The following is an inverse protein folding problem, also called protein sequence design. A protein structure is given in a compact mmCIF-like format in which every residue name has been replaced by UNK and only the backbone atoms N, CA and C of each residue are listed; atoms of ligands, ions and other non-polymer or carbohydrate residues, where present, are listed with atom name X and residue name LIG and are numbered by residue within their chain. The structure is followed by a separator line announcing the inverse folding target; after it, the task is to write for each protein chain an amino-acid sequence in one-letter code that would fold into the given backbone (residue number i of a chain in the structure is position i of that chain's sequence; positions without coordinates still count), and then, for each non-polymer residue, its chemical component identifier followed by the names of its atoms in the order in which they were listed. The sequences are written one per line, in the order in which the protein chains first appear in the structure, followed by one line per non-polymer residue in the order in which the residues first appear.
data_IF_123743642333
#
_entry.id   IF_123743642333
#
_cell.length_a   1.000
_cell.length_b   1.000
_cell.length_c   1.000
_cell.angle_alpha   90.00
_cell.angle_beta   90.00
_cell.angle_gamma   90.00
#
_symmetry.space_group_name_H-M   'P 1'
#
loop_
_entity.id
_entity.type
_entity.pdbx_description
1 polymer ?
#
# COMPACT_ATOMS: atom_id res chain seq x y z
N UNK A 1 3.86 10.21 39.18
CA UNK A 1 3.84 9.76 39.65
C UNK A 1 4.06 8.00 39.24
N UNK A 2 3.21 7.97 38.53
CA UNK A 2 2.64 6.82 38.12
C UNK A 2 3.86 5.61 37.26
N UNK A 3 4.71 6.46 36.18
CA UNK A 3 6.05 6.23 35.86
C UNK A 3 7.30 5.40 36.61
N UNK A 4 7.08 5.70 37.98
CA UNK A 4 8.19 4.96 38.75
C UNK A 4 7.58 4.40 39.66
N UNK A 5 6.63 3.91 39.58
CA UNK A 5 5.90 2.43 40.22
C UNK A 5 5.46 1.62 39.19
N UNK A 6 6.24 1.55 37.42
CA UNK A 6 5.98 0.40 36.64
C UNK A 6 7.52 -0.22 36.59
N UNK A 7 8.70 1.01 36.46
CA UNK A 7 9.49 0.83 36.80
C UNK A 7 10.01 -0.08 37.87
N UNK A 8 9.70 0.28 39.17
CA UNK A 8 9.67 -0.46 40.23
C UNK A 8 9.25 -1.93 40.19
N UNK A 9 8.09 -2.09 39.36
CA UNK A 9 7.09 -3.71 39.09
C UNK A 9 7.94 -4.21 38.12
N UNK A 10 8.72 -3.74 37.29
CA UNK A 10 10.01 -4.37 36.24
C UNK A 10 10.66 -4.76 37.07
N UNK A 11 11.71 -4.03 37.82
CA UNK A 11 12.64 -4.32 38.61
C UNK A 11 11.97 -5.30 39.45
N UNK A 12 11.02 -5.26 40.61
CA UNK A 12 10.76 -6.43 41.68
C UNK A 12 10.65 -7.74 40.78
N UNK A 13 9.94 -7.94 39.95
CA UNK A 13 10.23 -9.22 38.83
C UNK A 13 11.26 -10.15 38.60
N UNK A 14 12.10 -8.85 38.61
CA UNK A 14 13.33 -9.56 38.26
C UNK A 14 14.34 -10.10 39.59
N UNK A 15 14.25 -9.22 40.92
CA UNK A 15 14.50 -9.32 42.05
C UNK A 15 14.17 -10.88 42.63
N UNK A 16 12.68 -10.99 42.01
CA UNK A 16 12.21 -12.77 42.29
C UNK A 16 12.82 -13.59 41.76
N UNK A 17 13.60 -13.47 40.20
CA UNK A 17 14.42 -14.58 40.13
C UNK A 17 15.93 -14.87 40.10
N UNK A 18 15.75 -13.66 41.55
CA UNK A 18 17.65 -14.76 42.48
C UNK A 18 18.68 -14.19 41.65
N UNK A 19 18.38 -13.11 41.19
CA UNK A 19 19.36 -12.13 40.09
C UNK A 19 20.18 -10.93 41.26
N UNK A 20 20.98 -10.86 41.80
CA UNK A 20 21.84 -9.92 42.92
C UNK A 20 21.97 -8.52 41.79
N UNK A 21 21.74 -7.56 42.10
CA UNK A 21 21.78 -6.03 41.55
C UNK A 21 23.04 -6.13 41.08
N UNK A 22 24.09 -6.68 41.97
CA UNK A 22 25.68 -6.88 41.16
C UNK A 22 26.31 -7.41 40.33
N UNK A 23 25.09 -8.84 39.35
CA UNK A 23 25.09 -9.52 38.54
C UNK A 23 24.42 -8.81 37.33
N UNK A 24 23.73 -7.92 37.81
CA UNK A 24 22.85 -7.02 36.24
C UNK A 24 23.68 -5.67 35.91
N UNK A 25 24.37 -5.30 36.64
CA UNK A 25 25.55 -4.37 36.42
C UNK A 25 26.59 -4.59 35.98
N UNK A 26 27.04 -6.50 35.78
CA UNK A 26 28.20 -6.61 34.64
C UNK A 26 27.85 -6.42 33.43
N UNK A 27 26.60 -6.71 33.23
CA UNK A 27 25.80 -6.64 32.09
C UNK A 27 26.00 -4.92 31.29
N UNK A 28 25.91 -4.21 32.19
CA UNK A 28 25.92 -3.00 31.68
C UNK A 28 27.29 -2.61 31.43
N UNK A 29 28.61 -3.19 31.69
CA UNK A 29 29.34 -2.88 31.15
C UNK A 29 29.67 -3.19 29.37
N UNK A 30 28.66 -3.97 28.85
CA UNK A 30 28.90 -4.86 27.45
C UNK A 30 27.92 -3.28 26.18
N UNK A 31 28.76 -2.47 25.73
CA UNK A 31 27.93 -1.20 25.16
C UNK A 31 27.10 -1.56 23.99
N UNK A 32 26.40 -2.84 23.21
CA UNK A 32 25.51 -3.26 22.90
C UNK A 32 24.76 -3.24 23.67
N UNK A 33 24.65 -3.89 24.86
CA UNK A 33 23.21 -4.15 26.12
C UNK A 33 22.63 -2.77 26.50
N UNK A 34 23.94 -1.75 26.93
CA UNK A 34 23.54 -0.40 27.16
C UNK A 34 23.09 0.15 26.38
N UNK A 35 23.41 0.32 24.62
CA UNK A 35 22.43 0.92 23.38
C UNK A 35 20.80 0.24 23.35
N UNK A 36 20.71 -1.43 23.32
CA UNK A 36 19.79 -1.81 23.63
C UNK A 36 18.93 -1.43 24.70
N UNK A 37 19.42 -1.18 26.07
CA UNK A 37 18.68 -0.75 27.42
C UNK A 37 18.15 0.70 27.01
N UNK A 38 18.98 1.38 26.41
CA UNK A 38 18.85 3.01 26.06
C UNK A 38 17.48 3.24 24.98
N UNK A 39 17.71 2.03 23.66
CA UNK A 39 16.48 2.09 22.76
C UNK A 39 15.35 1.84 23.59
N UNK A 40 15.09 0.41 24.29
CA UNK A 40 14.21 -0.06 24.81
C UNK A 40 13.26 0.75 25.79
N UNK A 41 14.41 1.63 26.41
CA UNK A 41 13.69 3.01 26.99
C UNK A 41 13.16 3.72 26.71
N UNK A 42 14.08 4.46 25.17
CA UNK A 42 12.86 5.62 24.84
C UNK A 42 11.98 4.66 23.56
N UNK A 43 11.71 3.41 23.42
CA UNK A 43 10.77 3.00 22.75
C UNK A 43 9.66 3.17 23.76
N UNK A 44 9.80 2.68 25.39
CA UNK A 44 8.75 2.18 26.11
C UNK A 44 8.25 3.85 26.82
N UNK A 45 8.81 4.87 26.77
CA UNK A 45 8.52 6.19 26.60
C UNK A 45 7.70 6.68 25.45
N UNK A 46 7.81 6.61 24.87
CA UNK A 46 7.23 6.42 23.25
C UNK A 46 5.73 6.00 23.77
N UNK A 47 6.03 5.06 23.72
CA UNK A 47 4.26 4.38 23.94
C UNK A 47 3.54 4.87 25.15
N UNK A 48 4.49 5.23 26.46
CA UNK A 48 3.84 5.84 27.16
C UNK A 48 2.47 6.90 26.75
N UNK A 49 3.52 8.01 26.28
CA UNK A 49 3.24 9.23 25.42
C UNK A 49 1.77 8.54 24.75
N UNK A 50 1.89 7.32 23.98
CA UNK A 50 1.02 7.16 23.12
C UNK A 50 -0.28 6.72 23.42
N UNK A 51 -0.48 5.92 24.73
CA UNK A 51 -1.45 6.07 25.70
C UNK A 51 -2.37 6.77 26.36
N UNK A 52 -1.28 7.66 26.89
CA UNK A 52 -1.89 9.24 27.21
C UNK A 52 -2.79 9.74 26.55
N UNK A 53 -2.01 9.80 25.07
CA UNK A 53 -3.02 10.88 23.96
C UNK A 53 -4.19 10.06 23.35
N UNK A 54 -4.01 8.51 23.43
CA UNK A 54 -5.26 8.08 23.00
C UNK A 54 -6.40 7.90 23.89
N UNK A 55 -5.80 7.96 25.56
CA UNK A 55 -6.72 8.31 26.52
C UNK A 55 -7.67 9.72 26.22
N UNK A 56 -6.98 10.88 26.26
CA UNK A 56 -7.00 11.84 26.14
C UNK A 56 -8.55 12.43 24.47
N UNK A 57 -8.12 11.24 23.41
CA UNK A 57 -8.62 11.40 22.78
C UNK A 57 -10.23 10.51 22.88
N UNK A 58 -10.06 9.50 23.48
CA UNK A 58 -11.05 8.82 24.24
C UNK A 58 -12.02 9.46 24.82
N UNK A 59 -11.71 10.63 25.78
CA UNK A 59 -12.57 11.46 26.87
C UNK A 59 -12.88 12.37 26.27
N UNK A 60 -12.31 12.77 24.78
CA UNK A 60 -12.83 14.31 24.26
C UNK A 60 -14.04 13.70 23.26
N UNK A 61 -14.14 12.60 22.86
CA UNK A 61 -15.07 11.73 22.08
C UNK A 61 -16.26 11.63 23.04
N UNK A 62 -15.63 11.17 23.98
CA UNK A 62 -17.25 10.86 25.23
C UNK A 62 -17.47 12.31 25.38
N UNK A 63 -16.82 13.43 25.83
CA UNK A 63 -17.63 14.78 25.76
C UNK A 63 -18.94 15.10 24.40
N UNK A 64 -17.96 15.23 23.22
CA UNK A 64 -18.58 15.30 22.36
C UNK A 64 -19.77 14.29 22.41
N UNK A 65 -19.65 13.32 22.23
CA UNK A 65 -20.78 12.36 22.21
C UNK A 65 -21.94 12.56 23.07
N UNK A 66 -21.54 13.51 24.61
CA UNK A 66 -22.73 13.81 25.71
C UNK A 66 -22.92 15.32 25.30
N UNK A 67 -22.60 16.21 24.33
CA UNK A 67 -22.90 17.05 23.35
C UNK A 67 -24.03 17.14 22.50
N UNK A 68 -23.82 16.22 21.69
CA UNK A 68 -24.37 15.64 21.01
C UNK A 68 -26.06 15.38 21.51
N UNK A 69 -26.01 14.46 22.54
CA UNK A 69 -27.03 13.83 23.50
C UNK A 69 -27.76 14.84 23.95
N UNK A 70 -27.36 15.95 24.49
CA UNK A 70 -27.71 17.17 25.06
C UNK A 70 -28.72 18.16 23.92
N UNK A 71 -28.20 18.19 23.00
CA UNK A 71 -28.54 18.84 21.74
C UNK A 71 -30.14 18.15 21.38
N UNK A 72 -29.57 16.87 21.03
CA UNK A 72 -30.89 15.89 20.80
C UNK A 72 -31.74 15.76 22.04
N UNK A 73 -31.60 15.56 23.62
CA UNK A 73 -32.57 15.86 24.06
C UNK A 73 -33.65 17.11 24.91
N UNK A 74 -32.89 18.33 24.24
CA UNK A 74 -33.57 19.03 24.51
C UNK A 74 -34.63 19.09 23.78
N UNK A 75 -35.58 18.99 24.35
CA UNK A 75 -36.98 19.63 23.90
C UNK A 75 -37.16 20.31 22.66
N UNK A 76 -37.17 19.69 21.34
CA UNK A 76 -37.41 21.03 20.31
C UNK A 76 -38.84 21.88 20.73
N UNK A 77 -38.16 22.93 21.54
CA UNK A 77 -39.26 24.08 21.66
C UNK A 77 -40.24 24.28 20.64
N UNK A 78 -41.24 23.67 20.20
CA UNK A 78 -42.12 23.86 19.19
C UNK A 78 -41.79 25.02 18.28
N UNK A 79 -41.09 25.27 17.85
CA UNK A 79 -41.07 26.14 16.80
C UNK A 79 -41.68 26.43 15.51
N UNK A 80 -42.92 26.35 15.42
CA UNK A 80 -43.75 26.47 14.54
C UNK A 80 -42.81 27.30 13.16
N UNK A 81 -42.07 26.25 12.36
CA UNK A 81 -41.71 27.07 11.52
C UNK A 81 -42.62 27.14 10.55
N UNK A 82 -43.38 28.71 10.93
CA UNK A 82 -43.84 29.00 9.35
C UNK A 82 -42.83 29.48 8.41
N UNK A 83 -43.37 28.71 7.50
CA UNK A 83 -42.86 28.62 5.73
C UNK A 83 -43.30 29.38 5.43
N UNK A 84 -42.07 30.96 5.28
CA UNK A 84 -42.45 31.52 4.29
C UNK A 84 -42.17 31.43 2.74
N UNK A 85 -43.12 31.23 2.14
CA UNK A 85 -42.84 30.43 0.93
C UNK A 85 -42.62 31.89 -0.08
N UNK A 86 -41.15 31.99 -0.10
CA UNK A 86 -41.10 33.51 -0.36
C UNK A 86 -40.87 32.95 -2.06
N UNK A 87 -42.48 32.80 -2.89
CA UNK A 87 -42.29 32.95 -4.15
C UNK A 87 -40.84 34.05 -5.19
N UNK A 88 -39.80 33.10 -5.78
CA UNK A 88 -39.24 34.28 -6.13
C UNK A 88 -39.88 33.91 -7.57
N UNK A 89 -40.36 34.86 -7.63
CA UNK A 89 -40.72 35.22 -9.49
C UNK A 89 -39.96 34.88 -10.47
N UNK A 90 -39.36 33.89 -10.99
CA UNK A 90 -38.33 33.57 -12.18
C UNK A 90 -39.04 33.95 -13.78
N UNK A 91 -38.98 35.65 -13.96
CA UNK A 91 -39.03 36.47 -15.02
C UNK A 91 -38.31 35.57 -15.84
N UNK A 92 -38.01 34.67 -16.11
CA UNK A 92 -36.99 34.10 -17.41
C UNK A 92 -37.86 33.42 -18.71
N UNK A 93 -38.24 34.00 -20.16
CA UNK A 93 -38.42 33.46 -20.93
C UNK A 93 -38.15 32.38 -21.79
N UNK A 94 -38.30 30.99 -20.96
CA UNK A 94 -38.56 29.51 -21.66
C UNK A 94 -38.93 28.89 -22.84
N UNK A 95 -37.97 29.25 -23.69
CA UNK A 95 -38.62 28.56 -25.74
C UNK A 95 -38.46 26.83 -25.39
N UNK A 96 -39.08 26.09 -25.69
CA UNK A 96 -38.90 24.86 -26.02
C UNK A 96 -38.40 24.00 -25.40
N UNK A 97 -38.98 22.60 -25.00
CA UNK A 97 -39.42 21.35 -26.38
C UNK A 97 -38.46 20.41 -26.08
N UNK A 98 -38.91 19.23 -25.36
CA UNK A 98 -38.88 17.75 -25.60
C UNK A 98 -39.04 17.09 -24.70
N UNK A 99 -40.30 16.32 -24.78
CA UNK A 99 -41.15 15.64 -23.33
C UNK A 99 -40.08 14.18 -23.87
N UNK A 100 -39.83 13.47 -23.03
CA UNK A 100 -40.15 11.79 -23.00
C UNK A 100 -40.72 11.37 -21.85
N UNK A 101 -41.11 10.44 -21.89
CA UNK A 101 -41.89 10.13 -20.71
C UNK A 101 -41.52 8.61 -20.24
N UNK A 102 -40.63 8.51 -19.34
CA UNK A 102 -40.51 7.37 -18.24
C UNK A 102 -40.41 6.96 -16.91
N UNK A 103 -42.02 6.99 -16.80
CA UNK A 103 -42.99 6.37 -15.92
C UNK A 103 -41.54 5.21 -14.94
N UNK A 104 -40.87 5.83 -13.56
CA UNK A 104 -40.56 5.04 -12.51
C UNK A 104 -41.33 5.71 -11.34
N UNK A 105 -41.84 4.95 -10.43
CA UNK A 105 -42.47 5.62 -9.34
C UNK A 105 -41.53 6.17 -8.04
N UNK A 106 -40.86 6.98 -8.39
CA UNK A 106 -40.29 7.54 -7.15
C UNK A 106 -40.64 7.52 -5.92
N UNK A 107 -40.65 6.73 -4.90
CA UNK A 107 -40.65 7.01 -3.66
C UNK A 107 -39.99 8.24 -3.04
N UNK A 108 -41.18 9.49 -2.42
CA UNK A 108 -40.49 10.69 -2.04
C UNK A 108 -39.93 9.57 -0.74
N UNK A 109 -38.79 9.80 -0.43
CA UNK A 109 -37.64 9.59 1.19
C UNK A 109 -37.36 11.32 0.78
N UNK A 110 -38.64 11.91 1.96
CA UNK A 110 -37.88 13.63 2.76
C UNK A 110 -36.51 13.41 2.73
N UNK A 111 -35.51 14.45 2.25
CA UNK A 111 -34.45 14.75 2.51
C UNK A 111 -34.62 15.87 4.07
N UNK A 112 -34.33 14.86 5.06
CA UNK A 112 -33.93 15.17 6.43
C UNK A 112 -32.67 15.73 5.67
N UNK A 113 -32.55 17.10 6.05
CA UNK A 113 -30.91 17.48 6.77
C UNK A 113 -30.22 16.27 7.74
N UNK A 114 -29.51 15.80 7.18
CA UNK A 114 -28.34 14.71 8.02
C UNK A 114 -27.01 15.48 8.13
N UNK A 115 -26.91 16.41 8.96
CA UNK A 115 -25.26 17.16 9.22
C UNK A 115 -24.52 15.91 9.49
N UNK A 116 -24.02 15.11 8.47
CA UNK A 116 -23.49 13.91 8.66
C UNK A 116 -22.02 14.47 9.08
N UNK A 117 -21.91 13.82 10.66
CA UNK A 117 -20.43 14.50 11.20
C UNK A 117 -19.43 13.33 10.03
N UNK A 118 -18.49 14.33 9.40
CA UNK A 118 -17.60 14.46 8.14
C UNK A 118 -16.99 13.62 8.54
N UNK A 119 -16.90 11.88 8.65
CA UNK A 119 -15.82 10.82 8.42
C UNK A 119 -15.07 11.86 7.30
N UNK A 120 -13.48 11.79 7.27
CA UNK A 120 -12.66 12.16 6.32
C UNK A 120 -12.84 11.71 5.49
N UNK A 121 -13.59 12.94 4.25
CA UNK A 121 -14.16 12.34 2.83
C UNK A 121 -12.57 11.91 2.47
N UNK A 122 -13.35 10.62 2.11
CA UNK A 122 -12.46 9.73 1.06
C UNK A 122 -12.00 10.49 0.33
N UNK A 123 -10.83 10.81 -0.04
CA UNK A 123 -10.60 11.88 -1.28
C UNK A 123 -10.08 10.86 -2.53
N UNK A 124 -11.62 11.38 -3.51
CA UNK A 124 -11.76 10.37 -4.65
C UNK A 124 -10.51 10.64 -5.28
N UNK A 125 -9.65 9.64 -5.50
CA UNK A 125 -8.28 9.81 -6.20
C UNK A 125 -8.29 10.78 -7.48
N UNK A 126 -7.85 11.75 -7.30
CA UNK A 126 -7.59 12.46 -8.60
C UNK A 126 -7.32 12.05 -9.84
N UNK A 127 -8.05 11.67 -11.12
CA UNK A 127 -7.62 10.62 -11.96
C UNK A 127 -6.40 11.36 -12.81
N UNK A 128 -5.51 10.61 -12.60
CA UNK A 128 -4.09 10.86 -13.59
C UNK A 128 -4.25 11.02 -14.61
N UNK A 129 -3.75 12.04 -15.50
CA UNK A 129 -4.05 12.53 -16.64
C UNK A 129 -3.42 11.31 -17.63
N UNK A 130 -4.44 10.98 -18.72
CA UNK A 130 -3.99 9.73 -19.72
C UNK A 130 -2.63 9.86 -20.23
N UNK A 131 -2.58 11.42 -20.88
CA UNK A 131 -1.24 11.84 -21.43
C UNK A 131 -0.66 12.51 -20.50
N UNK A 132 1.09 12.27 -20.83
CA UNK A 132 1.91 13.23 -20.09
C UNK A 132 1.98 14.48 -19.95
N UNK A 133 2.37 15.48 -18.71
CA UNK A 133 2.05 16.87 -18.58
C UNK A 133 3.74 16.95 -19.19
N UNK A 134 3.40 18.25 -20.10
CA UNK A 134 4.48 18.74 -20.68
C UNK A 134 5.61 19.18 -19.66
N UNK A 135 5.59 19.62 -18.82
CA UNK A 135 6.51 19.44 -17.66
C UNK A 135 7.32 18.71 -17.20
N UNK A 136 6.92 17.25 -17.33
CA UNK A 136 7.58 16.18 -17.19
C UNK A 136 8.91 15.46 -18.09
N UNK A 137 10.09 15.08 -18.10
CA UNK A 137 10.87 14.47 -19.31
C UNK A 137 10.74 13.33 -20.38
N UNK A 138 11.04 12.70 -21.32
CA UNK A 138 11.03 11.76 -21.78
C UNK A 138 11.00 10.46 -21.11
N UNK A 139 12.41 10.78 -20.03
CA UNK A 139 13.04 9.67 -19.42
C UNK A 139 12.03 9.01 -18.07
N UNK A 140 10.55 10.16 -17.76
CA UNK A 140 9.92 9.41 -16.99
C UNK A 140 9.15 8.57 -17.98
N UNK A 141 8.91 7.38 -17.51
CA UNK A 141 8.14 5.99 -18.08
C UNK A 141 6.67 6.30 -17.96
N UNK A 142 5.78 7.29 -18.57
CA UNK A 142 4.54 7.29 -18.39
C UNK A 142 3.63 6.47 -18.42
N UNK A 143 3.69 5.78 -19.87
CA UNK A 143 3.18 4.58 -19.92
C UNK A 143 3.93 3.50 -19.82
N UNK A 144 3.10 2.13 -19.51
CA UNK A 144 3.86 0.91 -19.01
C UNK A 144 4.62 -0.04 -20.20
N UNK A 145 4.06 0.66 -21.66
CA UNK A 145 4.84 0.66 -23.06
C UNK A 145 6.16 1.08 -23.06
N UNK A 146 6.58 2.63 -22.48
CA UNK A 146 7.68 2.75 -22.66
C UNK A 146 8.57 2.12 -21.67
N UNK A 147 8.76 1.12 -21.14
CA UNK A 147 9.50 0.44 -20.88
C UNK A 147 10.24 -0.41 -21.88
N UNK A 148 9.24 -0.68 -22.99
CA UNK A 148 9.77 -1.42 -23.95
C UNK A 148 10.89 -0.73 -25.16
N UNK A 149 11.01 0.24 -24.87
CA UNK A 149 12.06 1.24 -25.52
C UNK A 149 12.82 2.03 -24.88
N UNK A 150 13.17 1.43 -23.42
CA UNK A 150 14.23 2.54 -22.84
C UNK A 150 15.60 2.18 -22.37
N UNK A 151 16.08 2.88 -22.79
CA UNK A 151 17.65 2.65 -23.08
C UNK A 151 18.19 2.31 -21.42
N UNK A 152 17.39 3.01 -20.27
CA UNK A 152 18.26 2.66 -19.16
C UNK A 152 17.86 1.66 -18.24
N UNK A 153 17.55 0.51 -19.08
CA UNK A 153 17.45 -0.76 -18.50
C UNK A 153 15.98 -1.23 -17.85
N UNK A 154 14.91 -0.20 -17.75
CA UNK A 154 13.39 -0.69 -17.73
C UNK A 154 13.41 -1.66 -18.43
N UNK A 155 13.87 -2.35 -19.30
CA UNK A 155 13.69 -3.52 -20.40
C UNK A 155 12.71 -4.49 -19.90
N UNK A 156 11.97 -5.01 -19.96
CA UNK A 156 11.44 -6.73 -19.30
C UNK A 156 12.66 -7.22 -19.70
N UNK A 157 12.63 -8.53 -19.04
CA UNK A 157 13.75 -9.75 -19.46
C UNK A 157 12.99 -10.44 -20.75
N UNK A 158 13.98 -11.32 -21.14
CA UNK A 158 13.51 -12.10 -22.29
C UNK A 158 12.79 -13.44 -21.40
N UNK A 159 12.94 -13.80 -20.32
CA UNK A 159 12.03 -14.49 -19.79
C UNK A 159 10.85 -14.39 -18.77
N UNK A 160 11.15 -12.63 -19.33
CA UNK A 160 9.69 -12.05 -18.21
C UNK A 160 9.30 -11.23 -19.14
N UNK A 161 8.60 -11.29 -20.28
CA UNK A 161 8.18 -9.69 -21.16
C UNK A 161 7.30 -9.31 -20.37
N UNK A 162 6.26 -9.87 -19.87
CA UNK A 162 5.06 -9.19 -18.85
C UNK A 162 5.78 -8.09 -17.88
N UNK A 163 6.36 -8.08 -17.23
CA UNK A 163 7.28 -7.55 -16.16
C UNK A 163 8.79 -6.63 -16.10
N UNK A 164 8.48 -5.23 -16.31
CA UNK A 164 8.98 -4.42 -16.65
C UNK A 164 10.64 -4.55 -15.38
N UNK A 165 11.56 -4.15 -15.63
CA UNK A 165 12.69 -3.81 -14.20
C UNK A 165 12.16 -2.88 -13.30
N UNK A 166 10.85 -2.77 -12.30
CA UNK A 166 10.38 -1.61 -11.29
C UNK A 166 11.54 -0.95 -11.00
N UNK A 167 12.77 -1.13 -10.52
CA UNK A 167 13.76 -0.32 -9.78
C UNK A 167 14.54 1.21 -10.80
N UNK A 168 14.59 0.19 -12.08
CA UNK A 168 14.57 1.21 -14.10
C UNK A 168 13.60 2.17 -14.21
N UNK A 169 12.16 1.96 -13.85
CA UNK A 169 11.07 2.29 -14.31
C UNK A 169 10.79 3.15 -13.25
N UNK A 170 11.10 3.37 -12.40
CA UNK A 170 10.62 4.61 -11.13
C UNK A 170 11.62 5.50 -11.01
N UNK A 171 11.32 6.52 -11.69
CA UNK A 171 11.91 7.76 -11.93
C UNK A 171 11.86 8.70 -11.02
N UNK A 172 12.61 9.72 -10.84
CA UNK A 172 12.48 10.90 -10.29
C UNK A 172 11.65 12.21 -10.90
N UNK A 173 11.49 13.25 -10.73
CA UNK A 173 10.86 14.45 -11.36
C UNK A 173 11.76 14.83 -12.91
N UNK A 174 13.00 14.42 -12.50
CA UNK A 174 13.90 14.66 -13.68
C UNK A 174 14.32 13.58 -14.20
N UNK A 175 13.94 12.44 -14.31
CA UNK A 175 13.83 11.95 -14.75
C UNK A 175 14.97 10.79 -15.11
N UNK A 176 15.59 11.07 -13.45
CA UNK A 176 16.70 9.80 -12.84
C UNK A 176 16.27 9.14 -12.55
N UNK A 177 17.05 7.78 -12.30
CA UNK A 177 16.76 6.32 -11.63
C UNK A 177 16.80 6.77 -10.48
N UNK A 178 16.05 5.65 -9.10
CA UNK A 178 15.95 6.05 -8.03
C UNK A 178 17.00 5.31 -7.75
N UNK A 179 17.71 5.54 -6.15
CA UNK A 179 18.53 4.84 -5.83
C UNK A 179 18.30 3.13 -4.97
N UNK A 180 18.55 2.01 -5.13
CA UNK A 180 18.24 0.77 -4.54
C UNK A 180 17.69 0.84 -3.15
N UNK A 181 18.30 2.08 -2.29
CA UNK A 181 17.94 1.66 -1.07
C UNK A 181 16.45 2.32 -0.79
N UNK A 182 15.92 3.40 -1.76
CA UNK A 182 15.04 3.94 -1.63
C UNK A 182 13.58 3.07 -2.56
N UNK A 183 14.11 2.14 -3.56
CA UNK A 183 13.21 1.63 -4.03
C UNK A 183 12.89 -0.21 -3.05
N UNK A 184 13.97 -0.28 -2.39
CA UNK A 184 13.99 -1.17 -0.90
C UNK A 184 12.75 -0.80 -0.18
N UNK A 185 12.90 0.47 0.33
CA UNK A 185 11.76 1.09 0.97
C UNK A 185 9.97 1.16 0.84
N UNK A 186 10.57 1.24 -0.95
CA UNK A 186 9.10 1.80 -1.75
C UNK A 186 8.54 -0.34 -1.70
N UNK A 187 9.13 -1.09 -1.71
CA UNK A 187 8.55 -2.27 -1.82
C UNK A 187 8.50 -2.85 -0.67
N UNK A 188 9.23 -2.88 0.71
CA UNK A 188 9.00 -2.88 1.69
C UNK A 188 7.18 -2.27 2.27
N UNK A 189 7.05 -1.06 2.11
CA UNK A 189 5.63 -0.47 2.01
C UNK A 189 4.76 -1.49 1.28
N UNK A 190 4.60 -1.47 -0.23
CA UNK A 190 4.19 -2.12 -0.80
C UNK A 190 3.49 -3.15 -0.11
N UNK A 191 4.37 -4.29 0.07
CA UNK A 191 4.48 -5.56 0.99
C UNK A 191 3.48 -5.27 1.98
N UNK A 192 3.78 -4.40 2.76
CA UNK A 192 2.69 -4.11 4.06
C UNK A 192 1.49 -3.38 3.75
N UNK A 193 0.98 -3.20 2.79
CA UNK A 193 -0.09 -2.66 2.59
C UNK A 193 -0.89 -3.45 1.81
N UNK A 194 -0.34 -4.80 1.06
CA UNK A 194 -0.92 -5.56 0.76
C UNK A 194 -1.07 -6.74 2.12
N UNK A 195 -0.34 -6.55 3.00
CA UNK A 195 -0.48 -7.69 3.90
C UNK A 195 -1.75 -7.08 4.86
N UNK A 196 -2.09 -5.55 4.93
CA UNK A 196 -3.00 -5.07 5.26
C UNK A 196 -4.25 -5.39 4.88
N UNK A 197 -4.20 -5.38 3.75
CA UNK A 197 -5.35 -5.85 2.71
C UNK A 197 -5.70 -7.13 3.15
N UNK A 198 -4.97 -8.20 3.12
CA UNK A 198 -5.47 -9.59 3.22
C UNK A 198 -5.80 -9.76 4.50
N UNK A 199 -5.31 -8.85 5.78
CA UNK A 199 -5.37 -9.21 6.89
C UNK A 199 -6.99 -8.98 7.09
N UNK A 200 -7.41 -7.61 6.55
CA UNK A 200 -8.74 -7.14 6.05
C UNK A 200 -9.60 -8.50 6.33
N UNK A 201 -9.47 -9.09 4.85
CA UNK A 201 -9.96 -9.75 4.81
C UNK A 201 -10.44 -11.02 5.22
N UNK A 202 -9.31 -11.41 5.68
CA UNK A 202 -8.86 -12.29 6.91
C UNK A 202 -10.29 -12.10 8.40
N UNK A 203 -9.98 -10.69 8.70
CA UNK A 203 -11.02 -10.36 9.34
C UNK A 203 -12.23 -10.55 9.26
N UNK A 204 -12.74 -10.91 8.14
CA UNK A 204 -14.64 -10.38 7.73
C UNK A 204 -14.41 -12.06 7.65
N UNK A 205 -14.16 -12.44 6.95
CA UNK A 205 -14.22 -14.07 6.34
C UNK A 205 -13.34 -15.44 6.61
N UNK A 206 -12.29 -14.83 7.40
CA UNK A 206 -11.78 -16.46 7.80
C UNK A 206 -10.29 -16.22 6.66
N UNK A 207 -9.76 -17.26 6.84
CA UNK A 207 -8.03 -16.97 6.40
C UNK A 207 -8.07 -17.51 4.57
N UNK A 208 -7.68 -16.04 4.17
CA UNK A 208 -7.78 -16.25 2.82
C UNK A 208 -7.46 -17.10 1.64
N UNK A 209 -7.91 -18.08 1.18
CA UNK A 209 -7.10 -19.43 0.43
C UNK A 209 -5.96 -18.60 -0.76
N UNK A 210 -5.21 -19.22 -0.66
CA UNK A 210 -3.98 -18.92 -1.57
C UNK A 210 -3.84 -18.68 -2.94
N UNK A 211 -4.83 -19.36 -4.14
CA UNK A 211 -5.36 -19.20 -4.86
C UNK A 211 -6.61 -17.95 -5.02
N UNK A 212 -7.04 -16.72 -3.98
CA UNK A 212 -7.53 -15.62 -4.08
C UNK A 212 -6.49 -14.51 -3.61
N UNK A 213 -5.06 -15.45 -3.39
CA UNK A 213 -3.89 -13.78 -3.64
C UNK A 213 -3.49 -13.89 -4.52
N UNK A 214 -4.12 -13.25 -5.44
CA UNK A 214 -4.64 -12.78 -7.08
C UNK A 214 -4.81 -11.35 -6.92
N UNK A 215 -3.90 -10.32 -8.21
CA UNK A 215 -4.51 -9.05 -8.32
C UNK A 215 -6.13 -8.55 -8.71
N UNK A 216 -6.15 -10.47 -9.52
CA UNK A 216 -7.88 -10.31 -10.31
C UNK A 216 -8.99 -10.20 -9.23
N UNK A 217 -8.54 -11.14 -8.23
CA UNK A 217 -9.53 -11.27 -6.89
C UNK A 217 -10.07 -9.72 -5.99
N UNK A 218 -8.56 -9.47 -6.02
CA UNK A 218 -8.61 -8.05 -5.29
C UNK A 218 -9.42 -6.86 -6.28
N UNK A 219 -8.92 -7.18 -7.63
CA UNK A 219 -9.74 -5.98 -7.95
C UNK A 219 -11.18 -5.93 -8.79
N UNK A 220 -11.51 -7.44 -8.59
CA UNK A 220 -12.98 -8.03 -8.48
C UNK A 220 -14.14 -7.71 -7.65
N UNK A 221 -13.54 -8.10 -6.27
CA UNK A 221 -13.85 -8.45 -5.24
C UNK A 221 -13.97 -7.25 -4.45
N UNK A 222 -13.04 -6.69 -4.54
CA UNK A 222 -12.24 -5.30 -3.12
C UNK A 222 -11.60 -3.93 -4.02
N UNK A 223 -12.30 -3.66 -5.42
CA UNK A 223 -11.81 -2.76 -6.39
C UNK A 223 -11.36 -1.41 -5.33
N UNK A 224 -12.38 -0.99 -4.21
CA UNK A 224 -12.50 0.04 -3.36
C UNK A 224 -11.00 -0.44 -2.67
N UNK A 225 -10.90 -1.49 -2.34
CA UNK A 225 -9.59 -1.61 -1.09
C UNK A 225 -8.35 -1.29 -1.91
N UNK A 226 -8.41 -1.89 -3.36
CA UNK A 226 -7.34 -1.94 -4.02
C UNK A 226 -6.66 -0.65 -4.71
N UNK A 227 -7.86 0.58 -4.85
CA UNK A 227 -7.74 1.43 -5.52
C UNK A 227 -7.00 2.77 -4.02
N UNK A 228 -7.81 2.43 -3.13
CA UNK A 228 -6.92 2.91 -1.76
C UNK A 228 -5.29 2.68 -1.25
N UNK A 229 -5.63 1.09 -1.61
CA UNK A 229 -4.17 0.64 -1.13
C UNK A 229 -2.89 1.72 -2.60
N UNK A 230 -3.10 1.58 -3.73
CA UNK A 230 -2.74 2.40 -4.40
C UNK A 230 -2.65 4.24 -4.32
N UNK A 231 -3.65 4.70 -3.99
CA UNK A 231 -3.55 5.95 -3.42
C UNK A 231 -2.79 6.22 -1.93
N UNK A 232 -2.86 4.89 -1.25
CA UNK A 232 -2.04 5.55 -0.29
C UNK A 232 -0.12 5.44 -0.44
N UNK A 233 -0.30 4.54 -1.45
CA UNK A 233 1.43 4.29 -1.58
C UNK A 233 1.69 5.04 -2.46
N UNK A 234 0.93 5.78 -3.20
CA UNK A 234 1.51 7.16 -4.35
C UNK A 234 1.20 8.60 -3.07
N UNK A 235 0.59 8.71 -2.41
CA UNK A 235 0.96 9.93 -1.12
C UNK A 235 1.92 9.58 -0.50
N UNK A 236 2.20 8.16 0.31
CA UNK A 236 3.64 8.22 0.41
C UNK A 236 4.91 8.24 -0.56
N UNK A 237 4.70 7.65 -1.36
CA UNK A 237 6.13 7.81 -2.13
C UNK A 237 5.34 8.59 -3.66
N UNK A 238 5.95 9.73 -3.95
CA UNK A 238 5.13 10.62 -4.79
C UNK A 238 5.74 10.43 -6.27
N UNK A 239 7.22 9.70 -6.26
CA UNK A 239 7.50 9.42 -7.30
C UNK A 239 6.78 7.92 -7.96
N UNK A 240 5.82 7.32 -7.48
CA UNK A 240 5.05 6.26 -8.47
C UNK A 240 4.33 7.18 -8.82
N UNK A 241 3.41 8.29 -8.25
CA UNK A 241 2.52 9.06 -8.86
C UNK A 241 2.58 9.42 -10.50
N UNK A 242 4.08 9.75 -10.86
CA UNK A 242 4.63 9.90 -12.11
C UNK A 242 4.16 9.01 -12.61
N UNK A 243 3.04 8.95 -13.14
CA UNK A 243 2.52 7.43 -14.45
C UNK A 243 1.11 7.60 -14.71
N UNK A 244 1.04 7.43 -15.86
CA UNK A 244 -0.41 6.83 -16.07
C UNK A 244 -1.16 5.98 -15.70
N UNK A 245 -2.21 6.31 -14.98
CA UNK A 245 -3.32 5.25 -14.43
C UNK A 245 -2.63 3.87 -13.30
N UNK A 246 -1.82 4.85 -12.73
CA UNK A 246 -1.35 4.45 -11.36
C UNK A 246 -0.27 3.21 -11.75
N UNK A 247 0.04 2.90 -13.17
CA UNK A 247 0.54 1.48 -13.18
C UNK A 247 2.26 0.81 -12.47
N UNK A 248 2.25 1.82 -11.85
CA UNK A 248 4.01 1.96 -11.31
C UNK A 248 3.56 0.97 -9.34
N UNK A 249 2.74 1.64 -9.21
CA UNK A 249 2.24 1.82 -7.75
C UNK A 249 1.51 0.53 -7.87
N UNK A 250 0.61 0.08 -9.07
CA UNK A 250 -0.33 -0.99 -9.21
C UNK A 250 1.20 -2.26 -9.38
N UNK A 251 1.95 -2.26 -10.00
CA UNK A 251 2.49 -3.31 -10.16
C UNK A 251 3.75 -3.70 -9.06
N UNK A 252 3.47 -2.98 -8.16
CA UNK A 252 4.75 -2.86 -6.56
C UNK A 252 3.18 -3.71 -5.86
N UNK A 253 2.18 -3.14 -6.10
CA UNK A 253 1.48 -3.77 -5.20
C UNK A 253 1.10 -5.85 -5.89
N UNK A 254 1.13 -5.72 -7.09
CA UNK A 254 1.20 -6.83 -7.46
C UNK A 254 2.52 -7.68 -7.30
N UNK A 255 3.88 -7.50 -7.30
CA UNK A 255 4.99 -7.88 -6.85
C UNK A 255 4.51 -8.15 -4.92
N UNK A 256 3.64 -7.28 -4.40
CA UNK A 256 3.97 -7.77 -2.81
C UNK A 256 3.26 -9.30 -2.81
N UNK A 257 1.99 -8.79 -3.56
CA UNK A 257 1.03 -10.27 -3.73
C UNK A 257 1.61 -11.79 -3.87
N UNK A 258 2.52 -11.65 -5.03
CA UNK A 258 3.48 -12.87 -5.15
C UNK A 258 4.60 -13.05 -4.29
N UNK A 259 4.90 -11.75 -3.47
CA UNK A 259 6.05 -12.21 -2.16
C UNK A 259 5.19 -12.65 -0.96
N UNK A 260 3.94 -12.23 -0.73
CA UNK A 260 3.33 -13.07 0.56
C UNK A 260 2.92 -14.66 -0.09
N UNK A 261 2.19 -14.50 -1.27
CA UNK A 261 1.93 -16.31 -1.44
C UNK A 261 3.50 -17.26 -1.48
N UNK A 262 4.40 -16.49 -1.72
CA UNK A 262 5.78 -17.16 -1.40
C UNK A 262 6.55 -17.65 -0.22
N UNK A 263 6.16 -16.60 0.48
CA UNK A 263 6.19 -16.55 2.26
C UNK A 263 5.23 -17.44 2.88
N UNK A 264 4.08 -17.73 2.19
CA UNK A 264 2.85 -18.49 2.45
C UNK A 264 2.58 -20.29 2.14
N UNK A 265 3.81 -20.34 1.32
CA UNK A 265 4.21 -21.45 0.48
C UNK A 265 5.63 -22.17 1.15
N UNK A 266 6.74 -21.73 2.05
CA UNK A 266 7.67 -21.80 2.53
C UNK A 266 7.11 -22.19 3.66
N UNK A 267 6.38 -21.84 4.54
CA UNK A 267 5.58 -22.33 5.87
C UNK A 267 6.52 -21.77 6.73
N UNK A 268 6.43 -21.85 8.27
CA UNK A 268 7.50 -22.53 9.18
C UNK A 268 8.01 -23.63 8.84
N UNK A 269 8.29 -23.52 7.93
CA UNK A 269 9.25 -25.22 7.64
C UNK A 269 9.97 -25.70 8.70
N UNK A 270 9.49 -26.88 9.79
CA UNK A 270 9.99 -27.33 11.32
C UNK A 270 11.78 -27.42 10.68
N UNK A 271 12.54 -26.47 9.88
CA UNK A 271 13.71 -26.29 10.11
C UNK A 271 14.39 -25.37 11.12
N UNK A 272 13.61 -26.70 12.69
CA UNK A 272 14.82 -26.32 13.39
C UNK A 272 14.83 -27.85 14.16
N UNK A 273 14.70 -28.83 13.85
CA UNK A 273 15.26 -30.44 14.40
C UNK A 273 16.69 -30.70 13.62
N UNK A 274 17.39 -30.70 14.62
CA UNK A 274 19.26 -31.45 14.02
C UNK A 274 20.10 -30.91 13.41
N UNK A 275 20.77 -30.22 13.75
CA UNK A 275 22.36 -30.26 13.84
C UNK A 275 22.96 -30.16 14.96
N UNK A 276 22.08 -31.11 16.08
CA UNK A 276 23.65 -31.04 17.36
C UNK A 276 24.34 -32.39 16.88
N UNK A 277 25.36 -32.71 15.97
CA UNK A 277 25.85 -33.75 15.59
C UNK A 277 27.54 -33.16 14.50
N UNK A 278 28.26 -32.50 14.97
CA UNK A 278 29.78 -33.30 15.10
C UNK A 278 30.68 -31.83 15.70
N UNK A 279 31.55 -31.63 16.81
CA UNK A 279 32.51 -31.00 17.48
C UNK A 279 33.72 -31.93 16.36
N UNK A 280 34.19 -31.17 14.96
CA UNK A 280 35.34 -31.95 14.26
C UNK A 280 36.07 -30.17 13.56
N UNK A 281 36.97 -30.58 14.56
CA UNK A 281 37.95 -29.49 13.67
C UNK A 281 38.27 -29.87 12.20
N UNK A 282 38.55 -28.60 11.51
CA UNK A 282 39.08 -28.32 10.27
C UNK A 282 38.94 -27.02 9.62
N UNK A 283 39.70 -26.07 10.22
CA UNK A 283 41.14 -25.41 9.26
C UNK A 283 40.25 -24.59 8.30
N UNK A 284 40.76 -23.35 8.01
CA UNK A 284 40.37 -22.30 7.27
C UNK A 284 40.65 -22.56 5.71
N UNK A 285 40.22 -21.95 5.08
CA UNK A 285 40.22 -21.71 3.67
C UNK A 285 39.46 -20.13 3.33
N UNK A 286 40.06 -19.43 3.07
CA UNK A 286 39.18 -18.68 2.40
C UNK A 286 38.60 -18.32 1.35
N UNK A 287 37.19 -18.41 0.77
CA UNK A 287 36.83 -18.35 -0.64
C UNK A 287 36.00 -17.42 -0.37
N UNK A 288 36.11 -16.33 -1.05
CA UNK A 288 35.25 -15.23 -1.33
C UNK A 288 33.80 -15.47 -2.24
N UNK A 289 32.65 -16.03 -1.86
CA UNK A 289 31.65 -16.11 -2.51
C UNK A 289 31.07 -14.28 -3.26
N UNK A 290 31.72 -14.35 -4.11
CA UNK A 290 30.56 -13.18 -5.30
C UNK A 290 29.45 -13.83 -5.76
N UNK A 291 28.78 -13.00 -4.79
CA UNK A 291 26.98 -12.46 -4.71
C UNK A 291 26.85 -11.63 -5.99
N UNK A 292 26.90 -12.59 -7.05
CA UNK A 292 26.51 -11.66 -8.19
C UNK A 292 24.85 -11.30 -8.31
N UNK A 293 24.98 -9.86 -7.72
CA UNK A 293 24.10 -8.49 -8.16
C UNK A 293 24.02 -8.31 -9.17
N UNK A 294 23.16 -8.32 -10.12
CA UNK A 294 23.15 -7.62 -11.56
C UNK A 294 23.07 -6.32 -11.66
N UNK A 295 23.86 -5.75 -10.79
CA UNK A 295 23.40 -3.95 -10.96
C UNK A 295 23.48 -3.45 -12.11
N UNK A 296 22.16 -2.49 -11.95
CA UNK A 296 21.79 -1.96 -13.67
C UNK A 296 22.85 -0.60 -14.52
N UNK A 297 24.16 -1.52 -14.27
CA UNK A 297 25.13 -0.87 -15.12
C UNK A 297 25.13 -1.25 -16.19
N UNK A 298 24.57 -0.06 -16.84
CA UNK A 298 24.20 -0.02 -18.63
C UNK A 298 25.01 -1.27 -19.48
N UNK A 299 24.26 -1.44 -20.79
CA UNK A 299 25.33 -2.14 -21.46
C UNK A 299 26.36 -1.82 -21.61
N UNK A 300 27.36 -2.18 -21.51
CA UNK A 300 28.96 -2.24 -21.59
C UNK A 300 28.37 -3.30 -22.99
N UNK A 301 29.13 -2.38 -24.47
CA UNK A 301 28.66 -2.06 -25.54
C UNK A 301 29.99 -3.52 -26.05
N UNK A 302 29.67 -4.45 -25.84
CA UNK A 302 30.39 -6.08 -26.43
C UNK A 302 30.27 -6.24 -27.77
N UNK A 303 31.27 -5.62 -28.60
CA UNK A 303 31.58 -5.73 -30.41
C UNK A 303 31.20 -7.63 -30.51
N UNK A 304 30.94 -7.99 -31.39
CA UNK A 304 30.88 -8.87 -32.39
C UNK A 304 31.51 -10.23 -31.99
N UNK A 305 30.53 -11.17 -31.83
CA UNK A 305 31.14 -12.61 -31.84
C UNK A 305 29.99 -13.33 -32.62
N UNK A 306 30.21 -13.82 -33.75
CA UNK A 306 29.51 -14.45 -34.54
C UNK A 306 29.42 -16.08 -33.89
N UNK A 307 28.66 -17.11 -34.09
CA UNK A 307 28.63 -17.98 -33.33
C UNK A 307 27.40 -18.67 -33.54
N UNK A 308 26.42 -19.24 -34.18
CA UNK A 308 25.41 -19.92 -34.46
C UNK A 308 25.45 -21.42 -33.47
N UNK A 309 24.65 -21.83 -32.83
CA UNK A 309 23.76 -22.67 -32.55
C UNK A 309 22.59 -22.65 -32.33
N UNK A 310 21.44 -23.18 -33.50
CA UNK A 310 20.16 -23.14 -33.55
C UNK A 310 19.79 -24.36 -32.76
N UNK A 311 19.02 -24.32 -31.73
CA UNK A 311 18.10 -25.15 -30.86
C UNK A 311 16.87 -24.90 -30.73
N UNK A 312 16.32 -25.69 -31.85
CA UNK A 312 14.87 -25.86 -31.88
C UNK A 312 13.97 -26.11 -30.45
N UNK A 313 13.62 -25.50 -29.81
CA UNK A 313 12.78 -25.87 -28.80
C UNK A 313 11.28 -25.38 -28.85
N UNK A 314 10.32 -26.40 -28.92
CA UNK A 314 8.91 -26.66 -29.55
C UNK A 314 8.26 -26.10 -27.79
N UNK A 315 7.66 -24.94 -28.18
CA UNK A 315 6.93 -23.87 -27.40
C UNK A 315 5.46 -24.68 -27.07
N UNK A 316 5.46 -24.53 -25.58
CA UNK A 316 4.21 -24.86 -25.10
C UNK A 316 3.43 -23.29 -25.05
N UNK A 317 2.89 -22.94 -25.87
CA UNK A 317 2.05 -21.33 -25.71
C UNK A 317 1.15 -21.48 -24.58
N UNK A 318 1.20 -20.77 -23.74
CA UNK A 318 -0.42 -20.60 -23.12
C UNK A 318 -0.62 -19.37 -23.17
N UNK A 319 -1.71 -19.14 -24.07
CA UNK A 319 -2.37 -17.71 -24.61
C UNK A 319 -2.98 -17.58 -23.38
N UNK A 320 -2.40 -16.47 -22.77
CA UNK A 320 -2.84 -15.56 -21.86
C UNK A 320 -3.47 -14.31 -22.68
N UNK A 321 -4.86 -14.57 -22.54
CA UNK A 321 -5.74 -13.38 -23.16
C UNK A 321 -5.76 -12.31 -22.23
N UNK A 322 -5.10 -11.40 -22.53
CA UNK A 322 -5.62 -9.68 -22.54
C UNK A 322 -6.74 -9.20 -22.75
N UNK A 323 -7.67 -9.36 -21.65
CA UNK A 323 -8.95 -8.01 -21.80
C UNK A 323 -8.45 -6.86 -21.83
N UNK A 324 -8.58 -6.54 -23.20
CA UNK A 324 -8.81 -4.81 -23.08
C UNK A 324 -10.16 -4.52 -23.22
N UNK A 325 -10.36 -3.63 -22.08
CA UNK A 325 -11.59 -3.23 -22.60
C UNK A 325 -11.64 -1.97 -23.11
N UNK A 326 -11.86 -2.47 -24.72
CA UNK A 326 -12.26 -1.27 -25.36
C UNK A 326 -13.99 -0.36 -25.04
N UNK A 327 -13.74 0.80 -24.35
CA UNK A 327 -15.02 1.71 -24.73
C UNK A 327 -15.07 1.89 -26.27
N UNK A 328 -15.80 1.47 -27.29
CA UNK A 328 -15.89 2.25 -28.03
C UNK A 328 -17.55 1.96 -28.23
N UNK A 329 -18.06 3.23 -27.83
CA UNK A 329 -19.35 3.36 -28.44
C UNK A 329 -19.80 3.58 -29.93
N UNK A 330 -20.29 2.58 -30.82
CA UNK A 330 -20.27 2.56 -32.20
C UNK A 330 -21.97 3.00 -31.69
N UNK A 331 -22.33 4.13 -31.93
CA UNK A 331 -23.25 5.17 -32.46
C UNK A 331 -23.65 4.52 -34.06
N UNK A 332 -24.87 3.84 -34.18
CA UNK A 332 -25.12 3.30 -35.61
C UNK A 332 -26.24 3.69 -36.06
N UNK A 333 -27.22 5.01 -35.91
CA UNK A 333 -28.56 5.38 -37.02
C UNK A 333 -27.94 4.88 -38.42
N UNK A 334 -29.03 4.06 -38.61
CA UNK A 334 -29.59 4.07 -40.00
C UNK A 334 -30.95 3.04 -40.08
N UNK A 335 -32.41 3.19 -40.72
CA UNK A 335 -32.85 4.34 -41.28
C UNK A 335 -34.57 4.39 -40.78
#
# INVERSE_FOLDING_TARGET
MQNLVHSKACTEHQVQQGHTWAEIDEYFHIPCVLQLFKAHYGLSRTVARLLEEKQELREGNERLQRQLEQFQTSPSANYTVTRYRTVSESLAPSNSISQSPSRRPSGNVESGDIKEGSLPALRIPKSQPTTRPAEYPVEILWLKDDCKTDTLGAQPQTNNSSRPRMRCAIREKDGSVIDKQYYSAIQKVAVMRVEHLVQEEERLGGPLPKDKLTKRYFWTERIKQWENAIAVLEEEYPVLALAAANWKAEQLLVNGLASLRTRRNTGPSKKMKRSTKNEGLQVVDDRAESSSDGDCEGPQDAGDADGGKEKVSVGLKRKWRFIENSVSGASARTS
#
